data_IF_835005048386
#
_entry.id   IF_835005048386
#
_cell.length_a   1.000
_cell.length_b   1.000
_cell.length_c   1.000
_cell.angle_alpha   90.00
_cell.angle_beta   90.00
_cell.angle_gamma   90.00
#
_symmetry.space_group_name_H-M   'P 1'
#
loop_
_entity.id
_entity.type
_entity.pdbx_description
1 polymer ?
#
# COMPACT_ATOMS: atom_id res chain seq x y z
N UNK A 1 30.32 6.74 2.81
CA UNK A 1 28.81 7.17 3.35
C UNK A 1 27.87 6.53 2.95
N UNK A 2 26.97 6.06 3.43
CA UNK A 2 26.10 4.77 3.28
C UNK A 2 24.96 5.88 2.45
N UNK A 3 24.10 5.93 1.82
CA UNK A 3 22.75 6.28 1.19
C UNK A 3 21.58 6.62 2.27
N UNK A 4 21.67 5.86 2.92
CA UNK A 4 20.50 5.83 4.03
C UNK A 4 21.19 5.90 5.40
N UNK A 5 20.72 7.25 6.15
CA UNK A 5 21.01 8.00 7.22
C UNK A 5 20.50 7.37 8.33
N UNK A 6 21.01 7.91 9.64
CA UNK A 6 20.41 8.09 10.42
C UNK A 6 18.84 8.03 11.10
N UNK A 7 18.78 9.10 10.06
CA UNK A 7 17.05 9.71 10.14
C UNK A 7 16.10 9.00 8.79
N UNK A 8 16.45 7.84 8.99
CA UNK A 8 15.75 6.78 7.61
C UNK A 8 14.59 6.68 8.00
N UNK A 9 13.94 7.00 7.82
CA UNK A 9 12.38 7.20 7.32
C UNK A 9 11.56 6.02 6.32
N UNK A 10 10.51 5.34 6.49
CA UNK A 10 9.55 4.16 5.38
C UNK A 10 9.86 5.35 4.46
N UNK A 11 9.43 6.57 4.20
CA UNK A 11 9.51 7.33 2.53
C UNK A 11 10.59 7.27 2.33
N UNK A 12 11.87 7.96 2.84
CA UNK A 12 12.86 8.01 2.11
C UNK A 12 13.82 7.12 1.78
N UNK A 13 13.81 5.60 2.42
CA UNK A 13 14.12 4.57 1.83
C UNK A 13 13.35 3.91 0.87
N UNK A 14 12.16 4.25 0.88
CA UNK A 14 11.57 4.07 -0.31
C UNK A 14 11.83 4.75 -1.96
N UNK A 15 12.07 6.38 -1.32
CA UNK A 15 12.33 7.27 -2.46
C UNK A 15 13.58 7.16 -2.97
N UNK A 16 14.74 6.79 -2.01
CA UNK A 16 15.98 6.02 -2.12
C UNK A 16 16.15 5.29 -3.15
N UNK A 17 15.33 4.17 -2.74
CA UNK A 17 15.67 2.72 -3.69
C UNK A 17 15.52 3.22 -5.47
N UNK A 18 13.92 3.63 -5.08
CA UNK A 18 13.07 3.90 -6.37
C UNK A 18 14.25 5.06 -7.37
N UNK A 19 14.87 5.89 -6.65
CA UNK A 19 15.78 6.77 -7.18
C UNK A 19 16.90 6.07 -7.92
N UNK A 20 17.72 5.37 -7.04
CA UNK A 20 18.95 4.33 -7.08
C UNK A 20 18.56 3.37 -8.56
N UNK A 21 17.55 2.76 -8.30
CA UNK A 21 16.34 1.55 -9.63
C UNK A 21 16.28 2.66 -10.55
N UNK A 22 16.11 3.50 -10.58
CA UNK A 22 15.87 4.71 -12.04
C UNK A 22 17.17 4.91 -12.38
N UNK A 23 18.06 5.33 -11.98
CA UNK A 23 19.13 5.73 -12.35
C UNK A 23 20.23 5.03 -13.25
N UNK A 24 19.90 3.40 -12.66
CA UNK A 24 20.47 2.41 -13.18
C UNK A 24 20.36 1.77 -14.23
N UNK A 25 18.76 2.31 -14.23
CA UNK A 25 17.68 2.00 -15.70
C UNK A 25 17.80 2.49 -16.71
N UNK A 26 18.07 4.16 -16.17
CA UNK A 26 18.05 4.98 -17.26
C UNK A 26 19.51 4.67 -18.21
N UNK A 27 20.55 4.58 -16.84
CA UNK A 27 21.82 3.54 -17.51
C UNK A 27 22.30 2.71 -18.58
N UNK A 28 20.94 1.59 -18.36
CA UNK A 28 20.94 0.70 -18.89
C UNK A 28 22.08 -0.63 -17.78
N UNK A 29 22.22 -0.11 -17.18
CA UNK A 29 23.01 -0.57 -15.99
C UNK A 29 22.48 -1.92 -15.10
N UNK A 30 20.84 -1.49 -14.71
CA UNK A 30 20.14 -2.53 -13.73
C UNK A 30 20.58 -3.91 -13.89
N UNK A 31 20.43 -4.52 -14.89
CA UNK A 31 20.02 -6.22 -14.32
C UNK A 31 22.03 -6.74 -13.76
N UNK A 32 22.69 -5.89 -14.12
CA UNK A 32 24.32 -6.02 -13.92
C UNK A 32 24.50 -5.39 -12.80
N UNK A 33 24.23 -4.48 -12.37
CA UNK A 33 24.21 -3.39 -11.15
C UNK A 33 23.13 -3.96 -9.21
N UNK A 34 22.26 -4.34 -10.08
CA UNK A 34 20.74 -4.52 -9.16
C UNK A 34 21.22 -4.90 -8.04
N UNK A 35 22.74 -5.72 -7.75
CA UNK A 35 22.54 -6.69 -6.57
C UNK A 35 23.33 -5.89 -5.82
N UNK A 36 24.27 -4.96 -6.06
CA UNK A 36 24.77 -3.74 -5.14
C UNK A 36 24.36 -2.67 -4.59
N UNK A 37 23.09 -2.55 -4.89
CA UNK A 37 22.83 -1.48 -4.76
C UNK A 37 22.04 -1.44 -2.74
N UNK A 38 21.59 -2.96 -2.01
CA UNK A 38 22.02 -2.83 -0.87
C UNK A 38 22.90 -2.66 0.09
N UNK A 39 24.17 -2.99 -1.02
CA UNK A 39 25.29 -2.65 -0.06
C UNK A 39 25.83 -1.51 -0.27
N UNK A 40 25.65 -0.35 -1.44
CA UNK A 40 26.15 1.08 -1.70
C UNK A 40 25.25 1.65 -0.67
N UNK A 41 23.55 1.50 -0.56
CA UNK A 41 22.72 2.29 0.32
C UNK A 41 23.05 1.81 2.07
N UNK A 42 23.34 0.47 2.51
CA UNK A 42 23.78 0.39 3.64
C UNK A 42 25.44 -0.95 3.52
N UNK A 43 26.22 0.27 3.80
CA UNK A 43 27.82 0.00 3.82
C UNK A 43 28.50 -1.00 4.76
N UNK A 44 27.54 -0.71 6.06
CA UNK A 44 28.43 -0.99 7.14
C UNK A 44 29.36 -0.48 7.78
N UNK A 45 29.51 -0.97 9.09
CA UNK A 45 29.27 -2.25 9.79
C UNK A 45 27.75 -1.60 11.05
N UNK A 46 27.39 -0.69 10.81
CA UNK A 46 26.08 -0.38 11.62
C UNK A 46 25.12 -0.73 11.03
N UNK A 47 24.12 -0.87 11.58
CA UNK A 47 22.81 -0.66 11.54
C UNK A 47 21.82 0.22 11.21
N UNK A 48 21.23 1.05 10.68
CA UNK A 48 19.96 2.36 10.83
C UNK A 48 19.17 2.33 10.84
N UNK A 49 18.32 1.46 10.39
CA UNK A 49 17.13 0.88 11.31
C UNK A 49 16.44 -0.38 11.45
N UNK A 50 17.15 -1.06 11.46
CA UNK A 50 16.66 -2.52 11.99
C UNK A 50 17.82 -3.04 12.62
N UNK A 51 17.27 -4.40 13.31
CA UNK A 51 18.20 -4.90 14.20
C UNK A 51 19.93 -5.33 13.59
N UNK A 52 19.95 -5.45 12.43
CA UNK A 52 21.18 -5.71 11.44
C UNK A 52 21.35 -5.54 10.02
N UNK A 53 22.54 -5.25 9.50
CA UNK A 53 23.11 -4.80 8.49
C UNK A 53 22.46 -5.53 7.58
N UNK A 54 22.34 -7.05 8.04
CA UNK A 54 21.97 -8.36 6.52
C UNK A 54 20.17 -8.03 6.47
N UNK A 55 19.65 -7.66 7.38
CA UNK A 55 18.03 -7.76 7.86
C UNK A 55 18.18 -6.53 7.00
N UNK A 56 18.79 -5.28 6.73
CA UNK A 56 18.38 -4.20 6.15
C UNK A 56 18.57 -3.99 5.02
N UNK A 57 19.83 -4.90 4.68
CA UNK A 57 20.08 -5.27 2.92
C UNK A 57 19.01 -6.01 2.29
N UNK A 58 18.61 -7.28 2.79
CA UNK A 58 17.28 -8.01 2.51
C UNK A 58 16.37 -6.96 1.99
N UNK A 59 16.01 -6.32 3.10
CA UNK A 59 14.92 -5.39 3.07
C UNK A 59 14.91 -4.39 1.50
N UNK A 60 15.96 -3.84 1.61
CA UNK A 60 16.43 -3.25 0.28
C UNK A 60 16.60 -3.90 -1.04
N UNK A 61 16.68 -5.09 -1.11
CA UNK A 61 16.81 -6.25 -1.97
C UNK A 61 15.25 -6.26 -2.35
N UNK A 62 14.69 -6.66 -1.47
CA UNK A 62 13.28 -7.02 -1.82
C UNK A 62 12.16 -5.70 -2.62
N UNK A 63 12.80 -4.59 -1.78
CA UNK A 63 12.21 -3.61 -2.79
C UNK A 63 12.42 -3.10 -3.41
N UNK A 64 13.91 -3.64 -4.17
CA UNK A 64 14.48 -3.53 -5.33
C UNK A 64 13.90 -4.12 -6.45
N UNK A 65 13.56 -5.24 -5.95
CA UNK A 65 12.60 -6.79 -6.42
C UNK A 65 11.10 -6.09 -7.09
N UNK A 66 10.31 -4.81 -5.65
CA UNK A 66 9.47 -4.26 -6.26
C UNK A 66 9.60 -3.42 -7.13
N UNK A 67 10.53 -2.50 -7.27
CA UNK A 67 11.15 -1.23 -8.60
C UNK A 67 10.75 -2.17 -9.55
N UNK A 68 11.56 -3.27 -9.66
CA UNK A 68 11.38 -3.74 -11.15
C UNK A 68 9.89 -4.39 -11.49
N UNK A 69 8.55 -4.12 -10.74
CA UNK A 69 7.88 -4.69 -11.01
C UNK A 69 7.28 -6.34 -10.22
N UNK A 70 8.65 -7.06 -9.67
CA UNK A 70 8.69 -8.17 -9.22
C UNK A 70 8.05 -8.53 -7.99
N UNK A 71 7.52 -9.62 -7.78
CA UNK A 71 7.16 -9.91 -6.25
C UNK A 71 8.18 -10.20 -4.95
N UNK A 72 8.49 -9.77 -3.76
CA UNK A 72 9.57 -9.87 -2.96
C UNK A 72 9.57 -11.60 -2.59
N UNK A 73 10.92 -12.11 -2.92
CA UNK A 73 11.39 -13.59 -2.74
C UNK A 73 10.82 -14.20 -3.93
N UNK A 74 10.86 -15.65 -3.76
CA UNK A 74 10.33 -16.09 -5.23
C UNK A 74 8.61 -16.72 -5.46
N UNK A 75 7.72 -15.54 -4.77
CA UNK A 75 6.81 -15.91 -5.07
C UNK A 75 6.39 -14.83 -6.45
N UNK A 76 5.41 -15.43 -7.34
CA UNK A 76 4.56 -15.57 -7.98
C UNK A 76 3.34 -14.49 -7.63
N UNK A 77 2.59 -13.32 -8.17
CA UNK A 77 1.20 -13.10 -7.78
C UNK A 77 1.17 -11.74 -8.48
N UNK A 78 -0.17 -11.84 -9.36
CA UNK A 78 -0.75 -10.23 -10.09
C UNK A 78 -1.23 -9.64 -9.09
N UNK A 79 -1.49 -9.54 -7.76
CA UNK A 79 -1.46 -8.82 -6.62
C UNK A 79 -0.38 -7.07 -6.70
N UNK A 80 -1.20 -6.27 -6.97
CA UNK A 80 0.15 -5.06 -6.58
C UNK A 80 0.59 -5.10 -5.54
N UNK A 81 0.16 -5.21 -4.15
CA UNK A 81 0.16 -5.25 -2.85
C UNK A 81 0.79 -6.02 -2.28
N UNK A 82 2.31 -6.33 -2.02
CA UNK A 82 3.20 -7.52 -1.55
C UNK A 82 3.58 -7.25 -0.84
N UNK A 83 4.00 -8.32 0.27
CA UNK A 83 4.50 -8.63 1.41
C UNK A 83 5.84 -8.24 1.55
N UNK A 84 7.06 -7.59 2.62
CA UNK A 84 8.27 -7.82 2.48
C UNK A 84 8.87 -8.30 3.85
N UNK A 85 8.62 -9.97 3.90
CA UNK A 85 8.91 -10.78 4.18
C UNK A 85 9.85 -10.44 6.25
N UNK A 86 11.09 -9.91 5.67
CA UNK A 86 12.12 -9.32 6.60
C UNK A 86 11.73 -8.15 7.27
N UNK A 87 10.73 -7.49 6.59
CA UNK A 87 10.40 -6.28 7.16
C UNK A 87 9.10 -6.39 8.03
N UNK A 88 8.29 -7.49 8.04
CA UNK A 88 7.14 -7.63 8.80
C UNK A 88 7.57 -8.89 10.03
N UNK A 89 8.32 -9.37 10.03
CA UNK A 89 8.84 -10.63 10.75
C UNK A 89 9.39 -9.50 12.17
N UNK A 90 8.81 -8.37 12.27
CA UNK A 90 9.76 -7.35 13.22
C UNK A 90 8.48 -6.89 14.17
N UNK A 91 6.83 -6.88 13.26
CA UNK A 91 6.04 -6.83 13.89
C UNK A 91 5.87 -7.29 14.71
N UNK A 92 5.11 -7.05 16.11
CA UNK A 92 4.86 -7.62 17.30
C UNK A 92 3.50 -8.58 16.94
N UNK A 93 3.53 -9.70 17.40
CA UNK A 93 3.13 -11.08 17.02
C UNK A 93 1.28 -11.12 17.80
N UNK A 94 1.74 -10.11 18.79
CA UNK A 94 0.35 -10.13 19.86
C UNK A 94 -0.61 -9.86 19.44
N UNK A 95 -1.57 -10.18 18.64
CA UNK A 95 -3.07 -9.88 18.65
C UNK A 95 -3.94 -10.12 19.73
N UNK A 96 -4.75 -9.47 20.55
CA UNK A 96 -5.60 -9.75 21.58
C UNK A 96 -5.52 -8.49 22.56
N UNK A 97 -5.99 -9.10 23.74
CA UNK A 97 -5.79 -8.20 25.02
C UNK A 97 -4.47 -8.17 25.83
N UNK A 98 -3.90 -6.74 26.48
CA UNK A 98 -2.99 -6.99 27.23
C UNK A 98 -3.25 -6.02 28.10
N UNK A 99 -2.56 -6.21 29.27
CA UNK A 99 -2.56 -5.19 30.06
C UNK A 99 -1.22 -4.51 30.18
N UNK A 100 -1.65 -3.17 30.49
CA UNK A 100 -0.64 -2.32 29.81
C UNK A 100 0.10 -1.37 31.72
N UNK A 101 0.97 -0.52 31.65
CA UNK A 101 1.46 -0.10 32.85
C UNK A 101 0.93 0.70 33.96
N UNK A 102 -0.19 1.21 33.02
CA UNK A 102 -1.66 1.72 33.84
C UNK A 102 -2.59 0.69 34.59
N UNK A 103 -1.99 -0.54 35.32
CA UNK A 103 -2.71 -1.49 36.02
C UNK A 103 -2.20 -1.28 37.57
N UNK A 104 -3.31 -1.42 38.03
CA UNK A 104 -2.60 -0.54 39.32
C UNK A 104 -2.71 -1.76 40.77
N UNK A 105 -3.07 -3.23 39.98
CA UNK A 105 -2.95 -4.20 41.04
C UNK A 105 -4.44 -4.01 42.09
N UNK A 106 -5.13 -3.61 41.34
CA UNK A 106 -6.13 -3.58 42.56
C UNK A 106 -7.10 -4.28 42.99
N UNK A 107 -7.31 -4.07 44.33
CA UNK A 107 -7.96 -5.59 44.96
C UNK A 107 -9.27 -5.49 44.85
N UNK A 108 -9.98 -4.85 43.99
CA UNK A 108 -11.59 -5.62 43.30
C UNK A 108 -11.20 -6.54 42.39
N UNK A 109 -9.87 -6.56 41.22
CA UNK A 109 -9.68 -7.51 40.67
C UNK A 109 -10.76 -8.50 39.61
N UNK A 110 -11.83 -6.89 38.81
CA UNK A 110 -12.85 -6.49 38.45
C UNK A 110 -12.37 -7.88 37.22
N UNK A 111 -11.09 -7.61 36.36
CA UNK A 111 -10.51 -8.24 35.15
C UNK A 111 -10.11 -9.60 35.25
N UNK A 112 -10.04 -10.53 36.28
CA UNK A 112 -10.01 -11.74 36.76
C UNK A 112 -11.41 -12.42 36.83
N UNK A 113 -12.16 -11.74 37.47
CA UNK A 113 -14.04 -12.15 38.10
C UNK A 113 -14.80 -11.54 36.41
N UNK A 114 -14.40 -11.69 35.76
CA UNK A 114 -15.04 -10.79 34.24
C UNK A 114 -14.32 -12.38 33.04
N UNK A 115 -13.10 -12.74 33.82
CA UNK A 115 -12.86 -14.05 32.63
C UNK A 115 -13.53 -15.15 32.97
N UNK A 116 -14.30 -15.35 31.73
CA UNK A 116 -15.23 -16.93 31.85
C UNK A 116 -13.72 -18.06 31.28
N UNK A 117 -12.85 -17.56 30.75
CA UNK A 117 -11.88 -18.65 29.83
C UNK A 117 -10.80 -18.95 31.18
N UNK A 118 -10.17 -18.23 32.21
CA UNK A 118 -9.34 -18.35 33.23
C UNK A 118 -7.87 -17.39 32.82
N UNK A 119 -8.13 -16.71 31.17
CA UNK A 119 -7.12 -16.54 31.18
C UNK A 119 -6.28 -15.53 31.89
N UNK A 120 -6.82 -14.73 33.08
CA UNK A 120 -6.11 -14.09 33.84
C UNK A 120 -5.56 -14.37 35.19
N UNK A 121 -4.14 -14.15 35.18
CA UNK A 121 -3.37 -14.24 36.46
C UNK A 121 -3.12 -12.85 36.97
N UNK A 122 -2.85 -13.10 38.30
CA UNK A 122 -2.50 -11.77 39.12
C UNK A 122 -1.30 -11.69 39.50
N UNK A 123 -0.37 -11.07 39.05
CA UNK A 123 0.90 -10.88 40.18
C UNK A 123 1.33 -10.28 40.69
N UNK A 124 2.20 -9.82 41.54
CA UNK A 124 2.59 -8.75 42.55
C UNK A 124 2.14 -7.53 42.25
N UNK A 125 2.66 -6.87 41.48
CA UNK A 125 2.00 -5.65 41.03
C UNK A 125 0.82 -5.42 40.07
N UNK A 126 0.88 -6.20 38.94
CA UNK A 126 -0.28 -6.10 38.00
C UNK A 126 -0.79 -6.84 37.50
N UNK A 127 -1.73 -7.06 36.55
CA UNK A 127 -2.49 -8.24 36.05
C UNK A 127 -2.27 -8.82 34.95
N UNK A 128 -2.19 -10.13 34.26
CA UNK A 128 -1.48 -10.70 33.30
C UNK A 128 -2.25 -11.39 32.83
N UNK A 129 -2.41 -11.43 31.11
CA UNK A 129 -3.22 -11.82 30.02
C UNK A 129 -2.52 -13.08 29.36
N UNK A 130 -2.53 -14.18 29.53
CA UNK A 130 -2.66 -15.37 28.81
C UNK A 130 -2.88 -15.07 27.19
N UNK A 131 -2.03 -15.53 26.17
CA UNK A 131 -2.94 -15.47 25.11
C UNK A 131 -3.21 -16.58 24.56
N UNK A 132 -2.69 -17.87 25.09
CA UNK A 132 -3.42 -19.25 24.54
C UNK A 132 -4.07 -19.22 25.32
N UNK A 133 -5.03 -18.78 25.86
CA UNK A 133 -6.64 -18.59 27.05
C UNK A 133 -7.31 -17.97 26.64
N UNK A 134 -6.78 -16.80 25.80
CA UNK A 134 -7.18 -15.55 26.12
C UNK A 134 -8.31 -15.38 24.61
N UNK A 135 -9.51 -15.64 24.38
CA UNK A 135 -10.65 -15.71 23.30
C UNK A 135 -10.09 -14.12 22.91
N UNK A 136 -10.08 -13.29 23.40
CA UNK A 136 -10.46 -11.80 23.10
C UNK A 136 -11.75 -11.42 22.65
N UNK A 137 -12.13 -11.74 24.12
CA UNK A 137 -13.84 -11.34 24.34
C UNK A 137 -14.04 -9.96 24.85
N UNK A 138 -13.22 -9.39 25.32
CA UNK A 138 -13.15 -7.97 25.79
C UNK A 138 -13.99 -7.80 27.03
N UNK A 139 -14.49 -9.00 27.80
CA UNK A 139 -15.02 -8.38 29.11
C UNK A 139 -13.70 -7.76 30.23
N UNK A 140 -12.77 -8.24 30.38
CA UNK A 140 -11.80 -7.71 31.36
C UNK A 140 -11.27 -6.62 31.21
N UNK A 141 -11.21 -5.54 29.59
CA UNK A 141 -11.24 -4.15 29.46
C UNK A 141 -12.69 -3.61 30.22
N UNK A 142 -13.61 -4.18 29.40
CA UNK A 142 -14.95 -3.39 29.91
C UNK A 142 -15.16 -3.20 31.51
N UNK A 143 -14.53 -4.34 32.36
CA UNK A 143 -14.61 -4.44 33.92
C UNK A 143 -13.48 -3.66 34.49
N UNK A 144 -12.63 -3.29 33.72
CA UNK A 144 -11.47 -2.53 34.28
C UNK A 144 -11.88 -1.04 34.60
N UNK A 145 -11.24 -0.51 35.73
CA UNK A 145 -12.06 0.75 36.25
C UNK A 145 -10.74 1.80 35.63
N UNK A 146 -9.69 1.25 35.47
CA UNK A 146 -8.48 2.19 35.22
C UNK A 146 -8.02 2.35 33.53
N UNK A 147 -9.08 1.70 32.80
CA UNK A 147 -8.96 1.74 31.56
C UNK A 147 -7.46 0.52 31.03
N UNK A 148 -7.37 0.02 32.17
CA UNK A 148 -5.53 -0.77 31.86
C UNK A 148 -5.30 -2.02 30.95
N UNK A 149 -6.44 -2.28 30.64
CA UNK A 149 -6.28 -3.50 29.84
C UNK A 149 -7.01 -2.70 27.81
N UNK A 150 -6.24 -3.18 27.24
CA UNK A 150 -6.34 -2.50 25.49
C UNK A 150 -6.31 -3.27 24.67
N UNK A 151 -7.06 -3.66 23.89
CA UNK A 151 -6.96 -4.41 22.24
C UNK A 151 -5.69 -3.97 21.84
N UNK A 152 -4.91 -4.58 21.26
CA UNK A 152 -3.44 -3.89 20.47
C UNK A 152 -4.29 -5.74 19.27
N UNK A 153 -4.11 -4.71 17.97
CA UNK A 153 -4.30 -5.61 16.89
C UNK A 153 -3.52 -4.62 15.83
N UNK A 154 -2.86 -5.31 14.50
CA UNK A 154 -1.67 -5.04 13.88
C UNK A 154 -2.97 -4.16 13.08
N UNK A 155 -1.75 -3.07 13.08
CA UNK A 155 -2.11 -1.96 12.24
C UNK A 155 -2.70 -2.19 10.49
N UNK A 156 -1.98 -3.14 10.08
CA UNK A 156 -2.70 -3.68 8.64
C UNK A 156 -3.86 -4.50 8.61
N UNK A 157 -4.18 -4.79 9.60
CA UNK A 157 -5.58 -5.73 9.67
C UNK A 157 -6.75 -5.42 10.10
N UNK A 158 -5.81 -3.97 11.26
CA UNK A 158 -7.55 -3.15 11.43
C UNK A 158 -7.50 -2.54 10.42
N UNK A 159 -6.40 -2.00 9.60
CA UNK A 159 -7.06 -1.03 8.17
C UNK A 159 -7.38 -1.38 7.24
N UNK A 160 -7.68 -3.27 7.06
CA UNK A 160 -8.05 -3.57 6.24
C UNK A 160 -9.87 -3.74 6.28
N UNK A 161 -10.82 -3.59 5.06
CA UNK A 161 -12.28 -2.96 5.04
C UNK A 161 -12.81 -4.54 4.39
N UNK A 162 -11.66 -5.21 4.17
CA UNK A 162 -12.41 -6.78 3.63
C UNK A 162 -11.58 -7.78 4.48
N UNK A 163 -10.97 -7.32 5.45
CA UNK A 163 -10.57 -8.61 6.28
C UNK A 163 -9.58 -9.55 5.58
N UNK A 164 -9.09 -8.87 4.41
CA UNK A 164 -8.16 -9.79 3.70
C UNK A 164 -6.80 -10.03 4.06
N UNK A 165 -6.52 -10.09 5.51
CA UNK A 165 -4.66 -9.58 6.39
C UNK A 165 -5.05 -11.14 6.81
N UNK A 166 -3.94 -11.68 6.60
CA UNK A 166 -4.12 -13.03 8.03
C UNK A 166 -2.39 -13.26 8.42
N UNK A 167 -1.88 -13.91 9.38
CA UNK A 167 -0.73 -14.13 9.61
C UNK A 167 -0.86 -15.77 9.30
N UNK A 168 1.02 -15.46 9.09
CA UNK A 168 1.12 -17.34 9.02
C UNK A 168 1.62 -17.73 10.62
N UNK A 169 1.93 -19.01 10.81
CA UNK A 169 2.53 -19.47 12.01
C UNK A 169 3.89 -18.76 12.19
N UNK A 170 4.85 -17.71 11.71
CA UNK A 170 5.67 -17.15 11.73
C UNK A 170 5.21 -15.58 12.24
N UNK A 171 4.26 -15.63 12.31
CA UNK A 171 3.76 -13.98 12.64
C UNK A 171 3.84 -13.16 11.11
N UNK A 172 4.39 -13.47 10.17
CA UNK A 172 4.09 -12.63 9.11
C UNK A 172 2.87 -12.54 8.26
N UNK A 173 2.22 -11.67 7.70
CA UNK A 173 1.35 -10.81 7.38
C UNK A 173 1.02 -11.90 6.10
N UNK A 174 -0.49 -12.54 5.84
CA UNK A 174 -0.72 -13.30 4.21
C UNK A 174 -1.64 -12.18 3.89
N UNK A 175 -1.90 -11.88 2.67
CA UNK A 175 -3.29 -11.75 2.06
C UNK A 175 -3.82 -12.36 1.05
N UNK A 176 -4.58 -12.37 1.55
CA UNK A 176 -5.74 -13.67 1.09
C UNK A 176 -6.43 -12.42 -0.56
N UNK A 177 -5.75 -13.19 -1.55
CA UNK A 177 -5.91 -12.47 -3.24
C UNK A 177 -7.41 -12.67 -3.41
N UNK A 178 -8.45 -13.75 -2.85
CA UNK A 178 -9.44 -13.50 -3.28
C UNK A 178 -10.62 -12.57 -3.02
N UNK A 179 -9.76 -12.21 -1.64
CA UNK A 179 -10.82 -11.35 -0.84
C UNK A 179 -10.03 -9.98 -0.88
N UNK A 180 -9.19 -9.23 -1.12
CA UNK A 180 -8.14 -8.54 -1.57
C UNK A 180 -8.86 -7.30 -3.17
N UNK A 181 -9.06 -6.27 -1.96
CA UNK A 181 -9.16 -5.14 -3.44
C UNK A 181 -8.67 -4.47 -3.73
N UNK A 182 -7.17 -4.35 -3.61
CA UNK A 182 -5.95 -3.80 -3.61
C UNK A 182 -6.06 -1.75 -3.32
N UNK A 183 -6.97 -1.46 -2.31
CA UNK A 183 -6.95 -0.11 -1.75
C UNK A 183 -5.98 0.35 -1.47
N UNK A 184 -4.95 -0.38 -1.01
CA UNK A 184 -3.36 0.31 -0.55
C UNK A 184 -3.19 0.76 0.70
N UNK A 185 -4.88 0.73 1.90
CA UNK A 185 -4.42 1.14 3.30
C UNK A 185 -3.55 0.20 4.10
N UNK A 186 -3.49 -1.09 3.66
CA UNK A 186 -2.31 -1.39 4.63
C UNK A 186 -0.88 -1.27 4.53
N UNK A 187 -0.98 -0.51 3.16
CA UNK A 187 0.61 0.09 3.02
C UNK A 187 0.62 1.14 3.86
N UNK A 188 -0.54 2.09 3.57
CA UNK A 188 -0.15 3.51 4.81
C UNK A 188 -0.45 2.84 6.23
N UNK A 189 -1.03 2.20 6.35
CA UNK A 189 -0.93 2.52 8.00
C UNK A 189 0.20 0.93 8.37
N UNK A 190 1.11 0.18 7.48
CA UNK A 190 2.02 -0.20 8.25
C UNK A 190 3.62 0.34 8.90
N UNK A 191 3.53 0.62 10.46
CA UNK A 191 4.57 1.64 10.80
C UNK A 191 5.94 0.84 10.39
N UNK A 192 6.08 -0.22 9.85
CA UNK A 192 7.22 -1.15 9.29
C UNK A 192 7.87 -1.07 7.94
N UNK A 193 6.92 -0.39 6.97
CA UNK A 193 6.39 -0.19 5.66
C UNK A 193 7.06 -1.63 5.09
N UNK A 194 6.53 -2.96 5.78
CA UNK A 194 7.06 -4.49 5.49
C UNK A 194 5.68 -4.68 4.10
N UNK A 195 4.64 -3.48 3.85
CA UNK A 195 3.42 -3.95 3.11
C UNK A 195 3.66 -2.69 2.10
N UNK A 196 4.08 -3.08 0.59
CA UNK A 196 4.35 -2.03 -0.15
C UNK A 196 3.50 -2.47 -1.56
N UNK A 197 3.63 -1.71 -2.55
CA UNK A 197 3.44 -1.82 -4.03
C UNK A 197 4.67 -2.34 -5.17
N UNK A 198 4.01 -3.17 -5.99
CA UNK A 198 4.93 -3.05 -7.36
C UNK A 198 4.98 -2.19 -7.76
N UNK A 199 6.20 -1.74 -8.78
CA UNK A 199 5.59 0.03 -9.54
C UNK A 199 6.06 -0.68 -11.41
N UNK A 200 5.86 0.01 -11.86
CA UNK A 200 6.37 -0.07 -13.33
C UNK A 200 7.31 0.74 -13.77
N UNK A 201 7.96 1.20 -13.01
CA UNK A 201 9.00 2.69 -13.24
C UNK A 201 9.93 2.25 -14.02
N UNK A 202 10.77 0.86 -13.99
CA UNK A 202 11.64 0.12 -14.97
C UNK A 202 11.04 -0.11 -16.54
N UNK A 203 9.93 -0.70 -16.71
CA UNK A 203 9.35 -0.74 -18.06
C UNK A 203 8.99 0.54 -18.60
N UNK A 204 8.75 1.99 -18.07
CA UNK A 204 8.20 2.68 -18.42
C UNK A 204 9.56 3.46 -18.88
N UNK A 205 10.76 3.40 -17.93
CA UNK A 205 11.99 3.89 -18.12
C UNK A 205 12.67 2.99 -19.63
N UNK A 206 12.46 1.54 -19.91
CA UNK A 206 12.78 0.79 -20.69
C UNK A 206 12.21 1.68 -22.36
N UNK A 207 10.77 1.72 -22.05
CA UNK A 207 10.21 2.31 -23.52
C UNK A 207 10.71 3.68 -23.62
N UNK A 208 10.74 4.58 -22.51
CA UNK A 208 11.63 5.85 -23.09
C UNK A 208 13.06 5.51 -23.79
N UNK A 209 13.55 4.87 -23.09
CA UNK A 209 14.86 4.34 -23.90
C UNK A 209 15.06 3.62 -25.35
N UNK A 210 14.19 2.78 -25.68
CA UNK A 210 13.58 2.31 -26.40
C UNK A 210 13.30 3.59 -27.71
N UNK A 211 12.72 4.73 -27.69
CA UNK A 211 12.57 5.49 -28.19
C UNK A 211 11.00 5.40 -28.35
N UNK A 212 10.14 4.58 -27.70
CA UNK A 212 8.61 4.83 -28.22
C UNK A 212 8.39 6.12 -27.80
N UNK A 213 7.19 6.22 -27.90
CA UNK A 213 6.77 7.73 -27.91
C UNK A 213 5.44 7.24 -26.51
N UNK A 214 6.41 7.35 -25.40
CA UNK A 214 5.80 7.93 -24.04
C UNK A 214 5.12 8.58 -23.52
N UNK A 215 3.85 8.87 -23.03
CA UNK A 215 2.89 9.98 -22.83
C UNK A 215 2.64 9.26 -21.38
N UNK A 216 3.01 10.89 -20.83
CA UNK A 216 2.95 10.80 -18.94
C UNK A 216 1.34 11.39 -19.17
N UNK A 217 0.37 10.72 -18.20
CA UNK A 217 -1.13 11.14 -17.78
C UNK A 217 -1.08 11.50 -16.33
N UNK A 218 -1.04 12.77 -16.09
CA UNK A 218 -1.22 12.79 -14.59
C UNK A 218 -2.86 13.31 -13.82
N UNK A 219 -3.52 12.58 -13.05
CA UNK A 219 -4.15 12.44 -11.93
C UNK A 219 -4.10 13.94 -11.05
N UNK A 220 -5.40 14.59 -11.02
CA UNK A 220 -5.75 15.48 -10.89
C UNK A 220 -5.33 15.95 -9.37
N UNK A 221 -5.34 14.72 -8.43
CA UNK A 221 -4.81 14.54 -6.84
C UNK A 221 -3.10 14.53 -7.36
N UNK A 222 -2.35 15.04 -8.47
CA UNK A 222 -1.09 15.62 -8.41
C UNK A 222 -0.92 17.01 -8.31
N UNK A 223 -1.76 17.53 -7.88
CA UNK A 223 -1.89 18.95 -7.80
C UNK A 223 -1.58 18.93 -6.44
N UNK A 224 -0.32 20.67 -6.04
CA UNK A 224 -0.38 20.94 -4.90
C UNK A 224 0.93 19.59 -4.03
N UNK A 225 0.91 18.15 -5.00
CA UNK A 225 2.22 17.53 -3.97
C UNK A 225 3.62 17.73 -3.95
N UNK A 226 3.61 19.17 -4.65
CA UNK A 226 5.07 19.45 -4.37
C UNK A 226 5.02 20.89 -3.56
N UNK A 227 4.14 21.57 -3.62
CA UNK A 227 4.03 22.58 -2.80
C UNK A 227 2.97 23.62 -4.41
N UNK A 228 2.36 24.77 -3.57
CA UNK A 228 1.70 25.62 -4.36
C UNK A 228 2.24 26.12 -5.73
N UNK A 229 3.52 26.18 -5.92
CA UNK A 229 4.46 27.24 -6.38
C UNK A 229 4.47 25.79 -7.77
N UNK A 230 3.94 24.59 -7.66
CA UNK A 230 4.69 23.91 -8.67
C UNK A 230 3.54 23.57 -9.57
N UNK A 231 2.91 24.29 -11.10
CA UNK A 231 2.35 24.49 -11.94
C UNK A 231 2.02 22.89 -12.53
N UNK A 232 0.74 22.85 -13.02
CA UNK A 232 0.69 21.54 -14.33
C UNK A 232 2.05 21.74 -15.46
N UNK A 233 2.03 23.40 -15.71
CA UNK A 233 3.52 23.69 -16.98
C UNK A 233 4.80 22.91 -15.96
N UNK A 234 5.51 23.08 -14.84
CA UNK A 234 5.72 22.22 -14.19
C UNK A 234 6.38 21.07 -14.33
N UNK A 235 5.13 20.49 -14.40
CA UNK A 235 5.07 18.83 -14.32
C UNK A 235 5.60 18.88 -15.60
N UNK A 236 4.79 19.22 -16.89
CA UNK A 236 4.66 19.09 -18.53
C UNK A 236 6.48 19.36 -18.83
N UNK A 237 7.49 20.54 -18.08
CA UNK A 237 8.81 20.51 -18.43
C UNK A 237 9.29 19.26 -17.65
N UNK A 238 9.19 19.10 -16.61
CA UNK A 238 9.47 17.92 -15.85
C UNK A 238 9.49 16.90 -16.61
N UNK A 239 8.59 16.30 -16.91
CA UNK A 239 8.28 14.80 -17.96
C UNK A 239 8.99 14.88 -19.13
N UNK A 240 8.75 16.14 -19.79
CA UNK A 240 9.40 16.16 -20.85
C UNK A 240 11.66 16.56 -20.78
N UNK A 241 11.72 16.43 -19.41
CA UNK A 241 13.16 16.01 -19.02
C UNK A 241 13.32 15.17 -19.02
N UNK A 242 12.13 14.30 -18.49
CA UNK A 242 12.24 12.91 -18.25
C UNK A 242 12.35 12.32 -19.64
N UNK A 243 11.96 12.55 -20.10
CA UNK A 243 12.28 11.95 -21.47
C UNK A 243 10.97 12.07 -22.44
N UNK A 244 9.60 11.53 -21.65
CA UNK A 244 8.30 11.45 -22.28
C UNK A 244 7.61 12.53 -23.08
N UNK A 245 7.13 11.85 -24.25
CA UNK A 245 7.22 12.47 -25.50
C UNK A 245 5.89 13.81 -25.34
N UNK A 246 4.69 13.27 -24.33
CA UNK A 246 3.89 14.76 -24.47
C UNK A 246 3.34 14.30 -22.81
N UNK A 247 2.83 14.99 -22.11
CA UNK A 247 1.76 15.41 -21.03
C UNK A 247 0.28 15.75 -21.02
N UNK A 248 -0.42 14.77 -20.14
CA UNK A 248 -1.83 15.47 -19.96
C UNK A 248 -2.46 14.88 -19.33
N UNK A 249 -3.40 16.49 -18.97
CA UNK A 249 -4.01 15.87 -17.54
C UNK A 249 -5.25 15.13 -17.17
N UNK A 250 -5.50 14.28 -16.53
CA UNK A 250 -6.45 13.11 -16.52
C UNK A 250 -7.50 13.69 -16.17
N UNK A 251 -7.79 15.17 -15.52
CA UNK A 251 -9.17 15.74 -15.67
C UNK A 251 -10.47 15.44 -16.65
N UNK A 252 -9.70 15.90 -17.85
CA UNK A 252 -9.75 15.78 -19.19
C UNK A 252 -10.76 14.38 -19.49
N UNK A 253 -10.32 13.18 -18.74
CA UNK A 253 -10.70 11.83 -18.64
C UNK A 253 -12.02 11.46 -17.84
N UNK A 254 -11.97 12.53 -16.53
CA UNK A 254 -13.12 12.87 -15.65
C UNK A 254 -14.24 13.23 -16.10
N UNK A 255 -14.47 14.92 -16.93
CA UNK A 255 -15.20 15.30 -17.94
C UNK A 255 -16.14 14.23 -19.10
N UNK A 256 -15.31 13.24 -19.04
CA UNK A 256 -15.92 12.52 -20.50
C UNK A 256 -16.26 11.34 -19.51
N UNK A 257 -15.99 10.93 -18.86
CA UNK A 257 -16.72 10.05 -17.83
C UNK A 257 -17.64 10.39 -16.88
N UNK A 258 -18.07 11.66 -16.69
CA UNK A 258 -18.80 12.04 -16.58
C UNK A 258 -20.13 12.17 -16.92
N UNK A 259 -19.62 13.00 -18.42
CA UNK A 259 -21.02 13.00 -19.38
C UNK A 259 -21.47 11.65 -19.63
N UNK A 260 -20.41 10.46 -20.18
CA UNK A 260 -21.27 9.24 -20.34
C UNK A 260 -21.69 8.68 -19.20
N UNK A 261 -21.44 8.60 -17.74
CA UNK A 261 -22.20 7.94 -16.71
C UNK A 261 -23.52 8.58 -16.85
N UNK A 262 -23.70 9.93 -16.61
CA UNK A 262 -24.89 10.96 -16.51
C UNK A 262 -25.95 10.51 -17.44
N UNK A 263 -25.81 9.94 -18.95
CA UNK A 263 -26.57 9.82 -19.60
C UNK A 263 -26.97 7.92 -19.17
N UNK A 264 -26.12 7.29 -19.12
CA UNK A 264 -26.00 5.87 -18.82
C UNK A 264 -27.08 6.06 -17.11
N UNK A 265 -26.93 6.92 -16.52
CA UNK A 265 -27.75 7.02 -15.39
C UNK A 265 -28.83 7.45 -15.49
N UNK A 266 -29.38 8.35 -16.45
CA UNK A 266 -30.47 8.85 -16.73
C UNK A 266 -31.61 7.92 -17.53
N UNK A 267 -30.71 7.12 -18.11
CA UNK A 267 -31.47 5.39 -18.72
C UNK A 267 -32.18 4.80 -17.23
N UNK A 268 -31.06 4.41 -16.66
CA UNK A 268 -31.21 3.43 -15.45
C UNK A 268 -31.91 4.26 -14.56
N UNK A 269 -32.56 5.29 -14.72
CA UNK A 269 -33.15 5.71 -13.73
C UNK A 269 -34.39 5.90 -13.88
N UNK A 270 -34.89 6.07 -15.63
CA UNK A 270 -36.31 5.98 -16.02
C UNK A 270 -36.71 4.54 -15.71
N UNK A 271 -35.31 3.23 -16.09
CA UNK A 271 -35.75 2.25 -15.73
C UNK A 271 -36.15 1.70 -14.53
N UNK A 272 -36.16 2.47 -13.39
CA UNK A 272 -36.32 2.19 -11.75
C UNK A 272 -35.02 1.60 -11.68
N UNK A 273 -33.70 1.41 -12.24
CA UNK A 273 -32.66 0.94 -12.02
C UNK A 273 -31.51 1.51 -11.37
N UNK A 274 -31.25 1.36 -9.82
CA UNK A 274 -30.06 2.02 -9.07
C UNK A 274 -29.24 1.47 -9.74
N UNK A 275 -27.44 2.70 -10.11
CA UNK A 275 -26.49 2.51 -10.43
C UNK A 275 -25.54 2.94 -10.03
N UNK A 276 -24.15 2.53 -9.55
CA UNK A 276 -23.02 2.96 -9.04
C UNK A 276 -21.89 3.27 -10.30
N UNK A 277 -21.08 4.40 -9.95
CA UNK A 277 -20.09 4.87 -10.52
C UNK A 277 -18.96 3.70 -10.55
N UNK A 278 -18.00 3.76 -11.77
CA UNK A 278 -17.10 2.63 -12.19
C UNK A 278 -15.55 3.28 -11.70
N UNK A 279 -15.62 4.47 -11.67
CA UNK A 279 -14.03 5.35 -11.87
C UNK A 279 -13.39 4.69 -10.98
N UNK A 280 -13.34 4.44 -9.82
CA UNK A 280 -12.30 3.47 -8.65
C UNK A 280 -12.08 2.06 -8.50
N UNK A 281 -11.50 1.71 -9.39
CA UNK A 281 -10.64 0.09 -9.62
C UNK A 281 -11.26 -0.72 -8.01
N UNK A 282 -10.56 -0.38 -6.72
CA UNK A 282 -10.67 -0.87 -5.85
C UNK A 282 -12.46 -0.98 -5.38
N UNK A 283 -12.86 0.12 -5.45
CA UNK A 283 -14.55 0.19 -5.12
C UNK A 283 -15.22 -1.22 -6.42
N UNK A 284 -14.99 -1.24 -7.60
CA UNK A 284 -15.08 -1.86 -8.83
C UNK A 284 -15.01 -4.06 -8.06
N UNK A 285 -13.60 -3.94 -7.46
CA UNK A 285 -13.24 -5.02 -7.03
C UNK A 285 -13.68 -5.31 -5.44
N UNK A 286 -14.12 -4.24 -4.88
CA UNK A 286 -14.84 -4.80 -3.74
C UNK A 286 -16.75 -5.20 -4.11
N UNK A 287 -17.30 -4.35 -5.05
CA UNK A 287 -18.24 -5.12 -5.41
C UNK A 287 -18.06 -6.56 -6.18
N UNK A 288 -17.76 -6.62 -7.27
CA UNK A 288 -17.11 -8.13 -7.87
C UNK A 288 -16.95 -8.85 -7.02
N UNK A 289 -16.02 -9.03 -5.45
CA UNK A 289 -15.70 -9.94 -4.56
C UNK A 289 -16.60 -9.97 -3.85
N UNK A 290 -16.96 -8.83 -2.97
CA UNK A 290 -18.14 -8.93 -1.60
C UNK A 290 -19.62 -9.10 -2.02
N UNK A 291 -20.10 -8.25 -3.15
CA UNK A 291 -21.37 -8.16 -3.34
C UNK A 291 -21.81 -8.87 -5.27
N UNK A 292 -21.67 -9.79 -5.38
CA UNK A 292 -21.67 -10.10 -6.95
C UNK A 292 -22.67 -9.96 -7.52
N UNK A 293 -24.32 -9.72 -6.96
CA UNK A 293 -25.47 -9.61 -7.27
C UNK A 293 -25.42 -8.67 -7.17
N UNK A 294 -24.72 -7.09 -6.97
CA UNK A 294 -24.86 -6.12 -7.66
C UNK A 294 -23.64 -5.81 -8.77
N UNK A 295 -23.20 -6.55 -9.25
CA UNK A 295 -22.60 -6.17 -10.61
C UNK A 295 -22.87 -5.42 -11.55
N UNK A 296 -23.96 -6.14 -11.67
CA UNK A 296 -24.95 -5.31 -12.67
C UNK A 296 -25.97 -3.95 -12.33
N UNK A 297 -25.25 -3.48 -10.97
CA UNK A 297 -25.31 -1.85 -10.89
C UNK A 297 -23.94 -1.12 -11.24
N UNK A 298 -22.83 -1.82 -11.53
CA UNK A 298 -21.95 -0.80 -11.92
C UNK A 298 -21.94 0.23 -13.26
N UNK A 299 -21.63 0.83 -13.41
CA UNK A 299 -21.57 1.23 -14.63
C UNK A 299 -20.93 0.86 -15.68
N UNK A 300 -21.14 0.89 -16.92
CA UNK A 300 -20.04 -0.01 -18.02
C UNK A 300 -19.07 1.31 -18.47
N UNK A 301 -19.31 2.98 -17.93
CA UNK A 301 -18.20 3.94 -18.69
C UNK A 301 -16.93 3.73 -17.83
N UNK A 302 -15.85 3.75 -18.60
CA UNK A 302 -14.57 3.06 -18.55
C UNK A 302 -14.21 4.16 -17.56
N UNK A 303 -12.46 4.02 -16.46
CA UNK A 303 -12.28 5.29 -15.29
C UNK A 303 -11.70 6.16 -16.40
N UNK A 304 -11.66 7.45 -15.84
CA UNK A 304 -10.95 8.50 -16.67
C UNK A 304 -9.88 8.39 -17.22
N UNK A 305 -9.04 7.77 -16.31
CA UNK A 305 -7.71 7.24 -16.92
C UNK A 305 -7.83 6.52 -18.20
N UNK A 306 -8.52 5.36 -18.36
CA UNK A 306 -8.30 4.57 -19.35
C UNK A 306 -9.83 5.29 -20.42
N UNK A 307 -10.13 6.26 -20.21
CA UNK A 307 -10.67 7.16 -21.29
C UNK A 307 -10.28 8.00 -22.15
N UNK A 308 -8.83 8.89 -21.51
CA UNK A 308 -7.74 9.03 -22.01
C UNK A 308 -6.68 8.59 -22.62
N UNK A 309 -6.18 6.93 -22.22
CA UNK A 309 -5.54 6.16 -22.97
C UNK A 309 -6.30 5.53 -23.98
N UNK A 310 -7.76 5.69 -24.09
CA UNK A 310 -8.43 5.49 -25.32
C UNK A 310 -8.23 6.46 -26.51
N UNK A 311 -8.15 7.54 -26.04
CA UNK A 311 -8.39 8.77 -27.08
C UNK A 311 -6.90 9.01 -27.48
N UNK A 312 -5.97 8.75 -26.86
CA UNK A 312 -4.74 9.08 -27.33
C UNK A 312 -4.09 7.86 -28.31
N UNK A 313 -4.23 6.44 -27.68
CA UNK A 313 -4.09 5.11 -29.19
C UNK A 313 -5.04 5.24 -29.51
N UNK A 314 -6.30 6.19 -29.99
CA UNK A 314 -6.87 6.20 -31.28
C UNK A 314 -6.30 7.23 -31.94
N UNK A 315 -5.55 8.03 -31.45
CA UNK A 315 -4.54 8.85 -32.44
C UNK A 315 -3.33 8.71 -32.82
N UNK A 316 -2.97 7.30 -32.22
CA UNK A 316 -1.75 6.47 -32.58
C UNK A 316 -1.29 6.05 -31.68
N UNK A 317 -1.88 4.36 -32.03
CA UNK A 317 -1.81 3.45 -31.64
C UNK A 317 -0.59 2.73 -30.75
N UNK A 318 0.66 3.39 -31.12
CA UNK A 318 1.54 2.64 -30.27
C UNK A 318 2.31 3.76 -29.68
N UNK A 319 1.05 4.37 -29.02
CA UNK A 319 1.61 5.19 -28.09
C UNK A 319 1.46 4.79 -26.84
N UNK A 320 2.57 4.85 -25.92
CA UNK A 320 2.60 4.13 -24.48
C UNK A 320 2.07 5.25 -23.88
N UNK A 321 1.37 5.14 -22.79
CA UNK A 321 0.50 5.48 -22.19
C UNK A 321 0.77 5.25 -20.57
N UNK A 322 1.44 6.49 -19.54
CA UNK A 322 1.32 6.34 -18.36
C UNK A 322 1.01 7.20 -17.40
N UNK A 323 0.13 6.32 -16.68
CA UNK A 323 -0.48 6.89 -15.60
C UNK A 323 0.29 7.25 -14.63
N UNK A 324 0.01 8.46 -14.52
CA UNK A 324 1.19 9.00 -12.85
C UNK A 324 0.03 9.52 -11.62
N UNK A 325 -0.37 8.81 -10.56
CA UNK A 325 -1.27 8.70 -9.91
C UNK A 325 -0.71 9.07 -8.27
N UNK A 326 -1.33 9.96 -7.44
CA UNK A 326 -1.06 10.56 -6.24
C UNK A 326 -1.89 9.58 -5.35
N UNK A 327 -1.53 8.49 -4.82
CA UNK A 327 -2.63 8.13 -3.86
C UNK A 327 -1.61 7.73 -2.74
N UNK A 328 -2.65 6.85 -1.74
CA UNK A 328 -1.81 6.72 -0.49
C UNK A 328 -1.06 6.24 -0.34
N UNK A 329 -0.59 4.84 -1.48
CA UNK A 329 0.77 4.38 -1.67
C UNK A 329 1.64 4.82 -1.98
N UNK A 330 1.86 5.85 -2.39
CA UNK A 330 2.98 6.75 -2.97
C UNK A 330 3.56 7.36 -1.82
#
# INVERSE_FOLDING_TARGET
MGIVSDDATILKIKHEVLTEVAKLAFAGELDEKKENIPYEMIPGPEAHFRCCIYKEREIIRQRVRLAEGKCPGNRESSNIVQVINSACEECPISSGYVVTDLCQGCLAKSCKQSCNFGAITIGNDRSYIDPEKCKSCGKCAQACSYSAIVKIQRPCMKSCPVSAITMDEHGVCQIDESKCIQCGQCIHNCPFGAIASKTSIVDIINAIREGKKVVAMLAPAGEGQFGENITMASWRTAMKKLGFADFVEVGLGGDMTAAFEAEEWAESFKEGKKMTTSCCPAFVNYIKKHFPELVGNISTTVSPMCAVSRMLKAKDPETVTVFILSLIHI
#
